data_IF_018076834245
#
_entry.id   IF_018076834245
#
_cell.length_a   1.000
_cell.length_b   1.000
_cell.length_c   1.000
_cell.angle_alpha   90.00
_cell.angle_beta   90.00
_cell.angle_gamma   90.00
#
_symmetry.space_group_name_H-M   'P 1'
#
loop_
_entity.id
_entity.type
_entity.pdbx_description
1 polymer ?
#
# COMPACT_ATOMS: atom_id res chain seq x y z
N UNK A 1 -5.00 16.12 -1.01
CA UNK A 1 -3.71 15.71 -0.82
C UNK A 1 -3.85 13.81 -0.45
N UNK A 2 -2.91 13.97 -1.73
CA UNK A 2 -2.80 12.26 -2.33
C UNK A 2 -2.84 11.53 -1.40
N UNK A 3 -1.64 11.57 -0.40
CA UNK A 3 -1.11 10.38 0.55
C UNK A 3 -1.75 10.18 1.63
N UNK A 4 -2.53 11.12 2.14
CA UNK A 4 -3.59 11.36 3.16
C UNK A 4 -4.90 10.42 2.33
N UNK A 5 -4.98 11.07 1.08
CA UNK A 5 -6.38 10.16 0.59
C UNK A 5 -6.26 8.55 0.89
N UNK A 6 -4.78 8.26 0.30
CA UNK A 6 -4.43 6.57 0.40
C UNK A 6 -4.89 6.03 1.84
N UNK A 7 -4.66 6.75 2.60
CA UNK A 7 -4.63 6.22 4.18
C UNK A 7 -6.48 6.27 4.64
N UNK A 8 -7.14 7.25 3.93
CA UNK A 8 -8.88 7.14 3.99
C UNK A 8 -9.25 6.26 3.78
N UNK A 9 -8.71 5.82 2.27
CA UNK A 9 -9.18 4.81 1.22
C UNK A 9 -9.71 3.86 2.15
N UNK A 10 -8.65 3.20 2.29
CA UNK A 10 -8.13 2.09 3.45
C UNK A 10 -9.37 2.48 4.80
N UNK A 11 -9.45 3.36 5.08
CA UNK A 11 -11.06 3.07 6.16
C UNK A 11 -12.29 3.66 5.81
N UNK A 12 -12.08 3.25 4.23
CA UNK A 12 -13.51 3.53 3.72
C UNK A 12 -14.24 2.11 3.64
N UNK A 13 -15.21 1.76 4.64
CA UNK A 13 -16.73 0.64 4.39
C UNK A 13 -17.09 0.70 3.49
N UNK A 14 -18.23 0.42 2.30
CA UNK A 14 -18.88 0.21 1.42
C UNK A 14 -20.11 -0.18 2.19
N UNK A 15 -21.17 0.66 2.40
CA UNK A 15 -22.47 -0.08 3.08
C UNK A 15 -23.16 -0.65 1.46
N UNK A 16 -23.70 -1.53 1.66
CA UNK A 16 -24.47 -2.33 1.13
C UNK A 16 -25.30 -1.79 0.04
N UNK A 17 -25.14 -2.01 -1.19
CA UNK A 17 -26.08 -1.16 -2.42
C UNK A 17 -27.52 -1.03 -1.74
N UNK A 18 -28.08 -0.44 -1.97
CA UNK A 18 -28.88 0.42 -2.04
C UNK A 18 -29.81 0.17 -3.22
N UNK A 19 -30.58 -0.79 -3.19
CA UNK A 19 -31.44 -1.65 -4.47
C UNK A 19 -31.84 -0.62 -4.88
N UNK A 20 -32.05 0.38 -5.89
CA UNK A 20 -32.54 1.07 -6.55
C UNK A 20 -34.18 0.89 -6.35
N UNK A 21 -35.06 1.66 -5.59
CA UNK A 21 -36.23 1.83 -5.71
C UNK A 21 -36.69 1.89 -7.11
N UNK A 22 -37.33 1.34 -8.23
CA UNK A 22 -37.75 1.42 -9.60
C UNK A 22 -38.68 2.62 -9.23
N UNK A 23 -38.10 3.93 -9.60
CA UNK A 23 -39.43 4.77 -9.72
C UNK A 23 -40.48 4.56 -10.41
N UNK A 24 -41.64 4.91 -10.42
CA UNK A 24 -43.21 5.04 -11.19
C UNK A 24 -42.84 6.04 -11.82
N UNK A 25 -43.39 6.04 -13.42
CA UNK A 25 -42.98 6.92 -13.88
C UNK A 25 -43.96 8.24 -14.04
N UNK A 26 -43.30 8.94 -13.41
CA UNK A 26 -43.51 10.70 -13.57
C UNK A 26 -44.43 11.41 -15.00
N UNK A 27 -45.65 11.45 -15.91
CA UNK A 27 -45.55 12.45 -16.80
C UNK A 27 -45.65 13.42 -16.37
N UNK A 28 -45.14 14.21 -17.35
CA UNK A 28 -44.76 15.83 -17.73
C UNK A 28 -43.70 16.52 -17.26
N UNK A 29 -43.57 17.37 -18.52
CA UNK A 29 -42.67 18.33 -18.78
C UNK A 29 -41.40 18.83 -18.39
N UNK A 30 -40.73 18.34 -19.24
CA UNK A 30 -39.33 19.70 -20.12
C UNK A 30 -38.46 20.08 -19.39
N UNK A 31 -37.46 19.74 -19.08
CA UNK A 31 -35.80 20.01 -19.24
C UNK A 31 -35.39 18.80 -19.69
N UNK A 32 -34.65 18.77 -20.60
CA UNK A 32 -33.78 17.63 -21.15
C UNK A 32 -32.37 18.16 -20.79
N UNK A 33 -32.07 17.95 -19.23
CA UNK A 33 -30.53 17.23 -18.58
C UNK A 33 -30.43 15.66 -19.39
N UNK A 34 -29.13 15.73 -20.28
CA UNK A 34 -28.51 14.71 -21.13
C UNK A 34 -27.88 14.03 -19.95
N UNK A 35 -27.94 13.68 -18.90
CA UNK A 35 -27.12 12.79 -18.09
C UNK A 35 -28.05 11.33 -17.65
N UNK A 36 -27.15 10.38 -17.87
CA UNK A 36 -28.16 9.04 -17.72
C UNK A 36 -27.86 8.88 -16.55
N UNK A 37 -29.01 8.88 -15.48
CA UNK A 37 -29.56 8.18 -14.29
C UNK A 37 -28.66 6.72 -13.80
N UNK A 38 -27.63 6.20 -14.32
CA UNK A 38 -27.54 4.87 -14.34
C UNK A 38 -25.72 4.81 -13.43
N UNK A 39 -26.01 5.30 -12.48
CA UNK A 39 -24.57 4.79 -11.33
C UNK A 39 -25.60 4.43 -9.88
N UNK A 40 -25.85 3.63 -9.68
CA UNK A 40 -26.31 2.80 -8.32
C UNK A 40 -25.18 3.92 -7.47
N UNK A 41 -25.99 4.57 -6.25
CA UNK A 41 -25.34 5.46 -5.23
C UNK A 41 -24.75 4.94 -4.32
N UNK A 42 -23.53 4.50 -4.27
CA UNK A 42 -22.48 4.18 -3.44
C UNK A 42 -21.99 4.63 -1.84
N UNK A 43 -22.54 4.38 -1.06
CA UNK A 43 -22.37 4.92 -0.11
C UNK A 43 -21.56 4.27 1.01
N UNK A 44 -20.50 5.10 1.37
CA UNK A 44 -19.18 4.58 2.10
C UNK A 44 -19.18 5.03 3.48
N UNK A 45 -18.98 4.49 4.71
CA UNK A 45 -18.62 4.65 5.97
C UNK A 45 -17.17 4.97 6.35
N UNK A 46 -16.87 6.01 7.06
CA UNK A 46 -15.47 6.15 7.32
C UNK A 46 -15.27 5.58 8.76
N UNK A 47 -14.24 4.64 8.92
CA UNK A 47 -13.86 4.02 10.34
C UNK A 47 -13.19 4.78 11.04
N UNK A 48 -13.28 4.92 12.22
CA UNK A 48 -12.32 6.06 13.12
C UNK A 48 -11.01 5.41 13.46
N UNK A 49 -10.03 6.02 13.62
CA UNK A 49 -8.61 5.37 13.73
C UNK A 49 -8.78 5.63 15.30
N UNK A 50 -7.44 4.31 15.60
CA UNK A 50 -7.20 4.03 17.25
C UNK A 50 -5.81 4.64 16.88
N UNK A 51 -5.11 5.53 17.70
CA UNK A 51 -3.76 5.80 17.91
C UNK A 51 -3.07 5.28 19.13
N UNK A 52 -1.62 5.37 19.25
CA UNK A 52 -0.84 5.24 17.35
C UNK A 52 -1.48 4.14 16.40
N UNK A 53 -1.45 4.90 15.18
CA UNK A 53 -1.13 3.80 14.28
C UNK A 53 -0.18 3.91 13.13
N UNK A 54 -0.29 2.97 12.11
CA UNK A 54 0.68 2.83 11.34
C UNK A 54 0.58 2.67 10.04
N UNK A 55 1.17 3.93 8.80
CA UNK A 55 0.80 3.19 7.60
C UNK A 55 1.59 3.28 6.78
N UNK A 56 1.57 1.95 6.04
CA UNK A 56 2.23 1.74 4.74
C UNK A 56 1.52 2.32 3.57
N UNK A 57 2.34 3.26 2.73
CA UNK A 57 2.09 3.77 1.57
C UNK A 57 3.15 3.18 0.69
N UNK A 58 2.27 2.17 -0.37
CA UNK A 58 2.71 1.81 -1.59
C UNK A 58 1.86 1.87 -3.21
N UNK A 59 2.74 2.82 -3.40
CA UNK A 59 2.52 3.15 -4.59
C UNK A 59 3.42 3.09 -6.33
N UNK A 60 2.78 3.66 -7.60
CA UNK A 60 3.74 3.86 -8.48
C UNK A 60 5.18 4.14 -8.19
N UNK A 61 4.94 5.88 -7.27
CA UNK A 61 5.88 6.25 -6.96
C UNK A 61 6.20 6.74 -5.84
N UNK A 62 5.49 5.89 -4.39
CA UNK A 62 5.91 5.82 -3.49
C UNK A 62 6.09 4.72 -2.33
N UNK A 63 6.68 4.48 -1.14
CA UNK A 63 6.93 3.57 -0.84
C UNK A 63 7.58 3.91 0.83
N UNK A 64 6.78 4.35 1.36
CA UNK A 64 6.36 5.21 2.62
C UNK A 64 6.11 4.37 3.93
N UNK A 65 6.37 4.85 5.42
CA UNK A 65 6.01 3.65 6.50
C UNK A 65 6.22 5.11 7.40
N UNK A 66 5.02 5.42 7.55
CA UNK A 66 4.50 7.19 8.64
C UNK A 66 3.74 6.24 9.81
N UNK A 67 4.56 6.47 10.97
CA UNK A 67 3.53 6.38 12.03
C UNK A 67 2.67 7.84 12.22
N UNK A 68 1.18 7.49 12.55
CA UNK A 68 0.60 8.51 13.03
C UNK A 68 -0.39 8.57 14.60
N UNK A 69 1.15 9.38 15.37
CA UNK A 69 0.78 9.19 16.95
C UNK A 69 -0.36 9.97 17.23
N UNK A 70 -1.32 10.41 16.57
CA UNK A 70 -2.62 11.47 16.80
C UNK A 70 -3.13 11.63 15.37
N UNK A 71 -4.43 12.24 15.68
CA UNK A 71 -5.14 12.88 14.45
C UNK A 71 -4.23 13.92 13.85
N UNK A 72 -3.91 13.53 12.38
CA UNK A 72 -3.20 14.77 11.83
C UNK A 72 -1.40 15.46 11.91
N UNK A 73 -1.39 14.30 12.51
CA UNK A 73 0.26 14.01 13.05
C UNK A 73 0.69 13.27 12.41
N UNK A 74 1.70 13.29 11.33
CA UNK A 74 2.58 12.11 10.86
C UNK A 74 3.99 12.23 11.35
N UNK A 75 4.71 11.03 11.40
CA UNK A 75 6.26 11.19 11.47
C UNK A 75 6.53 9.88 10.10
N UNK A 76 7.60 10.14 9.32
CA UNK A 76 8.39 9.54 8.85
C UNK A 76 8.78 8.63 9.40
N UNK A 77 8.94 7.44 9.50
CA UNK A 77 9.74 6.17 10.16
C UNK A 77 10.75 5.69 9.33
N UNK A 78 10.52 5.58 7.75
CA UNK A 78 11.46 5.37 6.80
C UNK A 78 10.66 5.25 5.30
N UNK A 79 11.57 5.30 4.67
CA UNK A 79 10.88 5.61 3.12
C UNK A 79 12.08 4.55 2.38
N UNK A 80 11.40 4.79 0.81
CA UNK A 80 12.50 3.68 -0.30
C UNK A 80 13.61 4.72 -0.28
N UNK A 81 15.02 4.36 -0.37
CA UNK A 81 16.23 5.05 -0.70
C UNK A 81 15.94 5.15 -2.02
N UNK A 82 15.33 4.35 -2.90
CA UNK A 82 15.54 4.21 -4.70
C UNK A 82 14.33 4.04 -5.39
N UNK A 83 14.01 3.46 -5.92
CA UNK A 83 13.02 2.92 -6.77
C UNK A 83 11.63 2.69 -5.69
N UNK A 84 10.31 3.02 -5.89
CA UNK A 84 8.96 3.19 -5.18
C UNK A 84 8.73 1.33 -5.67
N UNK A 85 8.07 0.46 -4.67
CA UNK A 85 7.85 -0.64 -4.94
C UNK A 85 7.04 -1.20 -6.45
N UNK A 86 5.90 -0.41 -6.76
CA UNK A 86 5.18 0.01 -8.01
C UNK A 86 6.03 -0.18 -9.24
N UNK A 87 6.85 1.13 -9.30
CA UNK A 87 8.09 0.90 -10.03
C UNK A 87 9.19 -0.12 -10.29
N UNK A 88 9.40 -1.11 -8.94
CA UNK A 88 10.03 -1.91 -9.28
C UNK A 88 9.17 -3.03 -9.93
N UNK A 89 8.19 -3.18 -9.50
CA UNK A 89 7.21 -4.06 -10.13
C UNK A 89 7.46 -3.52 -11.91
N UNK A 90 6.98 -2.38 -12.06
CA UNK A 90 7.05 -2.42 -13.67
C UNK A 90 7.64 -2.50 -14.24
N UNK A 91 9.04 -2.19 -13.67
CA UNK A 91 10.39 -2.56 -14.41
C UNK A 91 10.61 -4.06 -14.14
N UNK A 92 10.35 -5.07 -13.30
CA UNK A 92 10.71 -6.10 -13.30
C UNK A 92 9.56 -6.89 -14.70
N UNK A 93 8.38 -6.42 -14.39
CA UNK A 93 7.38 -6.86 -15.87
C UNK A 93 7.55 -6.46 -17.26
N UNK A 94 8.38 -5.65 -17.44
CA UNK A 94 9.03 -5.44 -18.85
C UNK A 94 10.28 -6.23 -19.28
N UNK A 95 11.08 -6.48 -17.64
CA UNK A 95 12.60 -7.45 -17.88
C UNK A 95 11.63 -9.05 -18.27
N UNK A 96 10.49 -9.22 -17.86
CA UNK A 96 9.94 -10.34 -18.19
C UNK A 96 8.92 -10.21 -19.62
N UNK A 97 8.95 -9.51 -20.09
CA UNK A 97 8.26 -9.14 -21.40
C UNK A 97 6.57 -8.84 -20.98
N UNK A 98 6.02 -8.24 -20.31
CA UNK A 98 4.86 -8.50 -19.66
C UNK A 98 4.15 -6.84 -20.11
N UNK A 99 3.32 -6.86 -20.15
CA UNK A 99 2.35 -5.48 -20.48
C UNK A 99 2.65 -4.92 -19.42
N UNK A 100 2.47 -3.40 -19.53
CA UNK A 100 1.88 -2.46 -18.69
C UNK A 100 0.71 -1.95 -18.02
N UNK A 101 0.04 -1.49 -17.04
CA UNK A 101 0.85 -1.79 -15.69
C UNK A 101 1.79 -3.72 -15.32
N UNK A 102 2.46 -3.34 -15.05
CA UNK A 102 3.36 -4.33 -14.49
C UNK A 102 2.63 -5.17 -13.45
N UNK A 103 2.84 -4.41 -12.55
CA UNK A 103 2.13 -4.91 -11.21
C UNK A 103 0.90 -6.12 -11.28
N UNK A 104 0.00 -5.74 -11.69
CA UNK A 104 -0.76 -6.85 -11.81
C UNK A 104 -0.33 -7.88 -12.63
N UNK A 105 0.27 -7.66 -14.08
CA UNK A 105 0.81 -8.61 -14.52
C UNK A 105 1.71 -9.70 -13.80
N UNK A 106 2.72 -9.30 -13.30
CA UNK A 106 3.85 -9.67 -12.46
C UNK A 106 3.13 -10.85 -11.36
N UNK A 107 2.32 -10.21 -10.70
CA UNK A 107 1.16 -11.12 -9.81
C UNK A 107 0.67 -12.42 -10.17
N UNK A 108 0.21 -11.77 -11.32
CA UNK A 108 -0.74 -13.12 -12.15
C UNK A 108 0.25 -14.39 -12.77
N UNK A 109 1.42 -13.56 -13.58
CA UNK A 109 2.35 -14.65 -13.24
C UNK A 109 2.95 -15.10 -12.32
N UNK A 110 3.37 -15.04 -10.79
CA UNK A 110 3.53 -15.61 -10.01
C UNK A 110 2.66 -16.44 -9.57
N UNK A 111 1.16 -16.09 -9.70
CA UNK A 111 0.20 -17.16 -9.09
C UNK A 111 0.12 -18.49 -10.07
N UNK A 112 0.78 -18.41 -11.39
CA UNK A 112 0.92 -19.75 -11.98
C UNK A 112 2.36 -20.98 -11.80
N UNK A 113 2.81 -20.26 -10.87
CA UNK A 113 4.34 -21.02 -10.41
C UNK A 113 3.78 -22.09 -9.72
N UNK A 114 4.54 -23.21 -9.88
CA UNK A 114 4.05 -24.46 -9.52
C UNK A 114 4.24 -24.53 -8.05
N UNK A 115 3.42 -25.17 -7.04
CA UNK A 115 3.51 -25.56 -5.65
C UNK A 115 4.87 -26.17 -5.20
N UNK A 116 5.80 -25.81 -4.19
CA UNK A 116 6.62 -26.17 -4.08
C UNK A 116 8.13 -25.97 -4.86
N UNK A 117 8.25 -25.48 -6.11
CA UNK A 117 8.92 -24.83 -7.13
C UNK A 117 9.52 -23.87 -6.04
N UNK A 118 11.14 -23.47 -6.27
CA UNK A 118 11.84 -22.02 -5.93
C UNK A 118 13.40 -22.17 -7.07
N UNK A 119 13.71 -21.08 -7.38
CA UNK A 119 14.36 -20.77 -7.62
C UNK A 119 15.79 -21.66 -6.77
N UNK A 120 16.68 -22.08 -8.17
CA UNK A 120 18.04 -22.85 -7.42
C UNK A 120 18.95 -21.24 -6.89
N UNK A 121 19.27 -20.07 -6.80
CA UNK A 121 19.23 -18.89 -6.02
C UNK A 121 17.90 -17.91 -5.82
N UNK A 122 17.72 -17.91 -4.84
CA UNK A 122 16.90 -17.00 -4.37
C UNK A 122 17.07 -15.34 -4.40
N UNK A 123 16.22 -14.72 -4.91
CA UNK A 123 16.69 -13.28 -5.01
C UNK A 123 16.85 -12.72 -3.35
N UNK A 124 17.54 -11.64 -3.58
CA UNK A 124 17.66 -10.94 -1.64
C UNK A 124 16.18 -10.18 -1.29
N UNK A 125 16.32 -9.68 0.14
CA UNK A 125 15.51 -9.51 0.42
C UNK A 125 15.97 -8.43 1.25
N UNK A 126 16.02 -7.46 0.42
CA UNK A 126 16.74 -5.72 0.65
C UNK A 126 16.70 -5.24 1.83
N UNK A 127 17.54 -4.87 2.57
CA UNK A 127 17.51 -4.12 3.68
C UNK A 127 16.25 -4.65 5.02
N UNK A 128 15.87 -6.21 4.97
CA UNK A 128 15.11 -6.84 5.71
C UNK A 128 15.90 -7.05 7.45
N UNK A 129 17.34 -6.98 7.36
CA UNK A 129 18.06 -6.89 8.63
C UNK A 129 19.00 -5.67 8.55
N UNK A 130 18.30 -4.43 8.17
CA UNK A 130 18.85 -3.37 8.44
C UNK A 130 18.19 -2.62 9.95
N UNK A 131 18.62 -1.78 10.41
CA UNK A 131 17.90 -1.17 12.07
C UNK A 131 16.86 -0.19 12.03
N UNK A 132 16.74 0.37 10.55
CA UNK A 132 15.77 1.46 10.02
C UNK A 132 14.41 0.64 9.53
N UNK A 133 14.09 1.03 9.14
CA UNK A 133 12.55 1.20 8.49
C UNK A 133 12.79 1.78 6.67
N UNK A 134 13.70 1.77 6.61
CA UNK A 134 13.56 2.45 4.77
C UNK A 134 13.86 0.86 4.03
N UNK A 135 13.25 1.62 2.71
CA UNK A 135 13.24 0.10 1.83
C UNK A 135 14.51 0.61 0.52
N UNK A 136 14.61 -0.41 -0.12
CA UNK A 136 15.49 -0.83 -1.75
C UNK A 136 14.83 -1.79 -2.12
N UNK A 137 14.23 -1.32 -3.47
CA UNK A 137 13.95 -2.12 -4.53
C UNK A 137 14.66 -1.84 -6.05
N UNK A 138 15.51 -1.23 -6.03
CA UNK A 138 16.91 -0.69 -6.98
C UNK A 138 17.67 -2.42 -7.09
N UNK A 139 18.17 -2.52 -5.80
CA UNK A 139 18.99 -3.70 -6.01
C UNK A 139 17.80 -5.08 -6.26
N UNK A 140 17.27 -4.97 -6.11
CA UNK A 140 15.93 -6.47 -6.36
C UNK A 140 15.72 -6.30 -8.02
N UNK A 141 15.74 -5.44 -8.49
CA UNK A 141 15.70 -5.75 -9.90
C UNK A 141 16.75 -5.97 -10.98
N UNK A 142 18.09 -5.71 -10.27
CA UNK A 142 19.15 -5.80 -10.52
C UNK A 142 19.41 -7.05 -10.56
N UNK A 143 18.92 -8.03 -9.25
CA UNK A 143 19.05 -8.85 -8.85
C UNK A 143 18.30 -10.13 -9.92
N UNK A 144 17.13 -9.58 -10.51
CA UNK A 144 15.82 -9.84 -11.53
C UNK A 144 16.63 -10.41 -12.21
N UNK A 145 17.33 -9.09 -13.00
CA UNK A 145 18.26 -9.10 -14.71
C UNK A 145 19.16 -10.34 -14.46
N UNK A 146 20.00 -10.32 -13.78
CA UNK A 146 21.12 -11.23 -13.22
C UNK A 146 20.60 -12.83 -13.42
N UNK A 147 19.11 -12.81 -12.53
CA UNK A 147 18.60 -14.05 -12.60
C UNK A 147 17.97 -14.95 -13.90
N UNK A 148 17.75 -13.72 -14.57
CA UNK A 148 17.40 -13.67 -16.14
C UNK A 148 18.10 -14.58 -17.03
N UNK A 149 19.37 -13.63 -17.09
CA UNK A 149 20.34 -14.07 -17.89
C UNK A 149 20.93 -15.02 -17.54
N UNK A 150 20.91 -16.45 -16.66
CA UNK A 150 21.50 -17.64 -16.37
C UNK A 150 20.92 -18.31 -17.29
N UNK A 151 19.67 -18.02 -17.55
CA UNK A 151 18.83 -19.12 -18.79
C UNK A 151 19.60 -18.42 -20.46
N UNK A 152 19.60 -19.95 -20.84
CA UNK A 152 19.85 -19.55 -22.61
C UNK A 152 18.52 -19.08 -23.38
N UNK A 153 17.63 -19.99 -23.03
CA UNK A 153 16.52 -19.50 -23.10
C UNK A 153 15.33 -19.42 -21.86
N UNK A 154 15.04 -18.41 -21.87
CA UNK A 154 13.97 -18.13 -20.75
C UNK A 154 12.11 -18.36 -21.07
N UNK A 155 12.20 -19.86 -20.81
CA UNK A 155 10.87 -20.32 -21.32
C UNK A 155 9.51 -19.82 -20.04
N UNK A 156 8.62 -19.85 -20.30
CA UNK A 156 7.34 -19.72 -19.19
C UNK A 156 7.39 -20.03 -17.95
N UNK A 157 8.35 -21.23 -17.55
CA UNK A 157 8.20 -21.97 -16.17
C UNK A 157 9.21 -21.02 -15.62
N UNK A 158 10.85 -20.63 -15.90
CA UNK A 158 11.54 -19.94 -15.57
C UNK A 158 10.81 -18.42 -15.20
N UNK A 159 10.00 -17.77 -16.07
CA UNK A 159 9.31 -16.36 -15.59
C UNK A 159 8.32 -16.29 -14.80
N UNK A 160 7.54 -17.59 -14.45
CA UNK A 160 6.77 -17.63 -13.25
C UNK A 160 7.69 -18.07 -12.26
N UNK A 161 8.45 -18.36 -12.10
CA UNK A 161 9.24 -18.59 -11.04
C UNK A 161 10.29 -17.64 -10.50
N UNK A 162 10.43 -16.79 -11.28
CA UNK A 162 10.93 -15.21 -11.04
C UNK A 162 9.88 -14.47 -10.55
N UNK A 163 8.83 -14.14 -11.60
CA UNK A 163 7.70 -13.70 -10.93
C UNK A 163 7.75 -13.58 -9.24
N UNK A 164 7.15 -15.05 -8.94
CA UNK A 164 7.15 -15.11 -7.95
C UNK A 164 8.39 -14.63 -6.85
N UNK A 165 9.70 -15.55 -6.52
CA UNK A 165 10.47 -15.10 -5.70
C UNK A 165 10.93 -13.53 -6.29
N UNK A 166 10.43 -12.75 -6.94
CA UNK A 166 10.16 -11.50 -7.17
C UNK A 166 9.01 -11.02 -6.15
N UNK A 167 8.06 -11.49 -5.87
CA UNK A 167 6.78 -10.71 -5.24
C UNK A 167 7.07 -11.65 -3.99
N UNK A 168 7.05 -12.52 -3.39
CA UNK A 168 7.48 -13.01 -2.34
C UNK A 168 8.57 -12.39 -1.62
N UNK A 169 9.79 -11.91 -2.31
CA UNK A 169 10.95 -11.36 -1.56
C UNK A 169 10.48 -9.34 -1.38
N UNK A 170 9.36 -8.76 -2.31
CA UNK A 170 9.15 -7.37 -2.29
C UNK A 170 8.07 -7.60 -0.88
N UNK A 171 7.23 -8.93 -0.80
CA UNK A 171 5.98 -9.01 0.11
C UNK A 171 6.55 -9.09 1.75
N UNK A 172 7.81 -10.30 1.52
CA UNK A 172 8.73 -10.53 3.00
C UNK A 172 9.24 -8.92 3.29
N UNK A 173 9.42 -8.14 3.13
CA UNK A 173 10.26 -7.21 3.21
C UNK A 173 9.31 -5.99 3.71
N UNK A 174 8.27 -5.90 3.13
CA UNK A 174 7.39 -4.75 3.17
C UNK A 174 6.32 -5.27 4.50
N UNK A 175 6.22 -6.95 4.92
CA UNK A 175 5.50 -7.35 6.11
C UNK A 175 6.49 -6.97 7.32
N UNK A 176 7.78 -7.60 6.94
CA UNK A 176 8.93 -7.59 8.04
C UNK A 176 8.99 -6.47 8.57
N UNK A 177 9.18 -5.48 7.69
CA UNK A 177 9.61 -4.17 8.60
C UNK A 177 8.23 -3.20 9.01
N UNK A 178 7.17 -3.40 8.56
CA UNK A 178 6.06 -2.91 8.97
C UNK A 178 5.37 -3.58 10.50
N UNK A 179 5.62 -4.56 10.41
CA UNK A 179 5.45 -5.36 11.77
C UNK A 179 6.35 -4.95 12.78
N UNK A 180 7.99 -4.82 12.26
CA UNK A 180 8.60 -4.83 13.51
C UNK A 180 8.36 -3.02 13.70
N UNK A 181 8.29 -2.20 12.50
CA UNK A 181 7.99 -0.79 13.50
C UNK A 181 6.58 -0.92 14.11
N UNK A 182 5.56 -1.74 14.00
CA UNK A 182 4.22 -1.94 14.57
C UNK A 182 4.63 -2.28 15.84
N UNK A 183 5.52 -3.33 16.18
CA UNK A 183 5.80 -3.87 17.61
C UNK A 183 6.48 -2.39 18.32
N UNK A 184 7.92 -1.89 17.78
CA UNK A 184 8.17 -1.07 18.13
C UNK A 184 7.87 0.20 18.76
N UNK A 185 6.66 0.19 18.19
CA UNK A 185 5.64 1.85 18.05
C UNK A 185 4.42 1.21 19.34
N UNK A 186 4.52 -0.36 19.34
CA UNK A 186 3.29 -0.55 19.88
C UNK A 186 1.97 0.03 19.21
N UNK A 187 1.96 0.15 18.32
CA UNK A 187 0.27 0.33 17.04
C UNK A 187 -1.01 -0.48 17.76
N UNK A 188 -1.86 0.74 17.41
CA UNK A 188 -2.86 0.07 17.71
C UNK A 188 -3.52 -0.47 16.12
N UNK A 189 -3.32 0.01 15.26
CA UNK A 189 -4.07 0.04 14.08
C UNK A 189 -2.66 -0.08 12.76
N UNK A 190 -2.87 -0.65 11.73
CA UNK A 190 -1.95 -0.70 10.76
C UNK A 190 -2.59 -0.51 9.74
N UNK A 191 -2.15 0.56 8.33
CA UNK A 191 -3.24 1.03 7.49
C UNK A 191 -2.69 0.71 6.22
N UNK A 192 -3.01 -0.13 5.46
CA UNK A 192 -2.47 -0.14 4.19
C UNK A 192 -2.69 0.53 3.22
N UNK A 193 -2.17 1.25 2.25
CA UNK A 193 -2.85 2.47 1.25
C UNK A 193 -1.89 2.87 0.00
N UNK A 194 -2.33 2.79 -1.27
CA UNK A 194 -1.55 2.72 -3.10
C UNK A 194 -1.94 1.56 -3.52
N UNK A 195 -2.28 2.25 -5.00
CA UNK A 195 -2.15 1.31 -5.73
C UNK A 195 -1.59 -0.42 -5.54
N UNK A 196 -0.45 -0.69 -4.88
CA UNK A 196 0.34 -1.77 -4.92
C UNK A 196 0.04 -2.65 -3.99
N UNK A 197 -1.12 -2.28 -3.03
CA UNK A 197 -1.96 -2.40 -1.85
C UNK A 197 -3.14 -3.78 -2.77
N UNK A 198 -3.28 -3.32 -3.93
CA UNK A 198 -4.42 -4.24 -4.84
C UNK A 198 -3.38 -6.22 -4.77
N UNK A 199 -2.23 -5.88 -4.86
CA UNK A 199 -1.62 -7.39 -4.53
C UNK A 199 -1.75 -7.98 -3.86
N UNK A 200 -2.50 -9.41 -4.28
CA UNK A 200 -3.46 -10.27 -3.54
C UNK A 200 -2.58 -11.19 -2.61
N UNK A 201 -0.97 -11.34 -2.89
CA UNK A 201 -0.09 -12.12 -1.86
C UNK A 201 0.43 -10.84 -1.04
N UNK A 202 0.41 -9.48 -1.18
CA UNK A 202 0.87 -8.67 -0.57
C UNK A 202 -0.60 -8.84 0.67
N UNK A 203 -1.86 -8.54 0.59
CA UNK A 203 -2.99 -8.83 1.00
C UNK A 203 -2.94 -9.66 2.01
N UNK A 204 -3.14 -11.05 1.65
CA UNK A 204 -2.87 -12.51 2.03
C UNK A 204 -1.95 -12.91 3.09
N UNK A 205 -0.58 -11.91 2.98
CA UNK A 205 0.58 -11.99 3.88
C UNK A 205 0.34 -11.16 4.90
N UNK A 206 -0.29 -9.85 4.68
CA UNK A 206 -0.28 -9.06 5.89
C UNK A 206 -1.66 -9.73 6.39
N UNK A 207 -2.44 -10.24 6.22
CA UNK A 207 -3.52 -10.53 6.87
C UNK A 207 -3.21 -11.85 7.59
N UNK A 208 -2.39 -12.72 7.22
CA UNK A 208 -1.85 -13.68 7.90
C UNK A 208 -1.05 -13.51 8.93
N UNK A 209 -0.21 -12.65 8.71
CA UNK A 209 0.61 -12.41 9.36
C UNK A 209 0.66 -11.70 11.15
N UNK A 210 -0.72 -10.51 10.70
CA UNK A 210 -1.33 -9.78 11.70
C UNK A 210 -2.40 -11.08 12.08
N UNK A 211 -2.92 -11.84 11.78
CA UNK A 211 -3.63 -13.02 12.69
C UNK A 211 -2.87 -14.14 13.25
N UNK A 212 -1.63 -14.33 13.07
CA UNK A 212 -0.83 -14.90 13.73
C UNK A 212 -0.66 -14.47 14.97
N UNK A 213 -0.46 -13.02 15.28
CA UNK A 213 -0.32 -12.55 16.42
C UNK A 213 -1.04 -12.70 17.67
N UNK A 214 -0.78 -12.08 18.86
CA UNK A 214 -1.65 -12.54 19.97
C UNK A 214 -2.89 -11.57 20.46
N UNK A 215 -3.95 -11.80 20.46
CA UNK A 215 -5.32 -10.69 20.64
C UNK A 215 -5.01 -10.27 21.93
N UNK A 216 -4.20 -10.96 22.92
CA UNK A 216 -4.33 -10.34 24.08
C UNK A 216 -2.73 -11.03 24.59
N UNK A 217 -1.88 -10.38 25.32
CA UNK A 217 -0.97 -10.19 26.26
C UNK A 217 -0.74 -10.11 27.52
N UNK A 218 -0.43 -10.60 28.42
CA UNK A 218 -0.11 -10.25 29.73
C UNK A 218 1.02 -8.95 30.21
N UNK A 219 1.40 -8.48 31.10
CA UNK A 219 2.21 -7.25 31.82
C UNK A 219 3.69 -8.27 31.40
N UNK A 220 4.15 -9.68 31.87
CA UNK A 220 5.09 -9.96 31.78
C UNK A 220 6.05 -10.07 30.10
N UNK A 221 4.56 -10.66 29.33
CA UNK A 221 4.40 -10.83 28.14
C UNK A 221 5.16 -9.55 27.06
N UNK A 222 4.59 -8.43 27.71
CA UNK A 222 4.75 -7.05 27.28
C UNK A 222 6.21 -6.82 27.30
N UNK A 223 6.52 -7.40 28.45
CA UNK A 223 8.16 -7.20 29.18
C UNK A 223 9.09 -8.17 28.30
N UNK A 224 8.50 -9.28 27.86
CA UNK A 224 9.20 -10.13 26.73
C UNK A 224 9.45 -9.67 25.62
N UNK A 225 8.38 -8.12 25.34
CA UNK A 225 8.32 -8.35 23.93
C UNK A 225 7.39 -8.87 23.10
N UNK A 226 6.57 -9.04 23.78
CA UNK A 226 5.28 -9.17 22.75
C UNK A 226 4.84 -8.34 22.71
N UNK A 227 3.56 -7.94 21.54
CA UNK A 227 2.89 -6.71 20.81
C UNK A 227 1.65 -7.43 20.97
N UNK A 228 0.37 -6.52 20.96
CA UNK A 228 -0.91 -7.10 20.70
C UNK A 228 -1.24 -7.14 19.37
N UNK A 229 -2.18 -8.03 18.66
CA UNK A 229 -2.15 -7.99 17.66
C UNK A 229 -3.13 -6.36 17.41
N UNK A 230 -2.80 -5.77 15.99
CA UNK A 230 -3.23 -4.61 15.55
C UNK A 230 -4.29 -5.20 14.59
N UNK A 231 -5.11 -3.84 14.87
CA UNK A 231 -5.98 -3.83 13.43
C UNK A 231 -5.75 -3.87 12.59
N UNK A 232 -5.66 -4.33 10.90
CA UNK A 232 -5.37 -4.16 9.99
C UNK A 232 -6.78 -3.68 9.15
N UNK A 233 -6.51 -2.64 8.70
CA UNK A 233 -6.87 -1.98 7.51
C UNK A 233 -6.47 -2.29 5.92
N UNK A 234 -7.08 -2.67 5.03
CA UNK A 234 -6.98 -2.45 4.00
C UNK A 234 -8.04 -2.17 2.82
N UNK A 235 -7.94 -1.30 1.69
CA UNK A 235 -8.79 -0.67 0.90
C UNK A 235 -9.32 -2.06 0.23
N UNK A 236 -10.75 -1.78 -0.27
CA UNK A 236 -11.23 -2.63 -1.56
C UNK A 236 -9.85 -2.39 -2.58
N UNK A 237 -9.97 -3.19 -3.59
CA UNK A 237 -9.26 -3.28 -4.60
C UNK A 237 -9.28 -2.17 -5.34
N UNK A 238 -10.40 -2.06 -5.63
CA UNK A 238 -10.98 -0.52 -6.53
C UNK A 238 -11.04 0.97 -6.55
N UNK A 239 -10.16 0.75 -4.42
CA UNK A 239 -10.37 2.00 -3.73
C UNK A 239 -8.39 2.15 -4.27
N UNK A 240 -7.75 0.95 -4.12
CA UNK A 240 -6.43 1.39 -3.20
C UNK A 240 -5.90 2.04 -4.56
N UNK A 241 -6.14 2.37 -5.97
CA UNK A 241 -5.59 2.92 -6.77
C UNK A 241 -5.98 4.94 -6.40
N UNK A 242 -5.22 5.47 -7.41
CA UNK A 242 -5.83 6.85 -7.16
C UNK A 242 -6.88 7.44 -7.88
N UNK A 243 -8.24 7.73 -6.81
CA UNK A 243 -9.57 7.78 -7.09
C UNK A 243 -9.61 9.37 -6.16
N UNK A 244 -11.47 9.85 -7.21
CA UNK A 244 -11.59 10.96 -6.82
C UNK A 244 -12.41 11.16 -5.08
N UNK A 245 -12.65 9.86 -4.59
CA UNK A 245 -13.10 9.66 -3.57
C UNK A 245 -11.98 9.76 -2.34
N UNK A 246 -11.17 9.41 -2.76
CA UNK A 246 -10.50 9.57 -1.39
C UNK A 246 -9.55 10.66 -0.99
N UNK A 247 -9.92 12.06 -2.45
CA UNK A 247 -9.28 13.33 -2.63
C UNK A 247 -10.63 13.90 -1.53
N UNK A 248 -11.61 13.79 -2.08
CA UNK A 248 -13.25 14.26 -1.56
C UNK A 248 -13.02 14.21 -0.17
N UNK A 249 -13.03 13.01 0.26
CA UNK A 249 -13.54 12.42 1.77
C UNK A 249 -12.10 12.72 2.32
N UNK A 250 -10.48 13.29 2.40
CA UNK A 250 -9.44 14.16 2.86
C UNK A 250 -9.75 15.23 2.65
N UNK A 251 -9.91 16.10 1.81
CA UNK A 251 -10.81 17.38 1.67
C UNK A 251 -11.68 18.05 3.01
N UNK A 252 -12.51 16.77 3.04
CA UNK A 252 -13.74 16.98 4.13
C UNK A 252 -12.88 16.59 5.46
N UNK A 253 -12.85 15.68 5.93
CA UNK A 253 -11.48 16.07 7.20
C UNK A 253 -10.74 17.20 7.53
N UNK A 254 -10.15 17.34 6.15
CA UNK A 254 -9.73 18.76 6.77
C UNK A 254 -10.17 19.98 6.14
N UNK A 255 -11.94 19.92 6.29
CA UNK A 255 -12.24 20.93 6.15
C UNK A 255 -13.01 21.47 7.72
N UNK A 256 -12.18 22.22 8.49
CA UNK A 256 -12.25 22.77 9.99
C UNK A 256 -12.95 24.32 9.50
N UNK A 257 -13.61 24.18 8.46
CA UNK A 257 -14.81 25.65 8.32
C UNK A 257 -13.89 26.45 7.54
N UNK A 258 -12.40 26.17 6.93
CA UNK A 258 -12.08 27.49 6.04
C UNK A 258 -12.85 27.46 4.56
N UNK A 259 -12.87 28.55 4.39
CA UNK A 259 -13.31 29.31 2.75
C UNK A 259 -12.65 28.84 1.60
N UNK A 260 -11.43 28.53 1.89
CA UNK A 260 -10.31 28.27 0.90
C UNK A 260 -9.62 26.75 1.05
N UNK A 261 -9.28 25.79 0.10
CA UNK A 261 -8.98 24.53 0.28
C UNK A 261 -8.16 24.93 -0.69
N UNK A 262 -6.81 24.49 -0.28
CA UNK A 262 -5.90 24.51 -1.81
C UNK A 262 -4.95 23.31 -1.95
N UNK A 263 -5.35 23.11 -3.12
CA UNK A 263 -4.62 21.30 -3.34
C UNK A 263 -3.30 21.30 -3.04
N UNK A 264 -2.61 20.73 -3.19
CA UNK A 264 -1.08 20.56 -3.30
C UNK A 264 -0.92 18.62 -3.52
N UNK A 265 -0.24 19.09 -4.82
CA UNK A 265 -0.28 17.34 -5.11
C UNK A 265 1.10 16.91 -4.72
N UNK A 266 2.09 17.67 -4.27
CA UNK A 266 3.83 17.47 -4.08
C UNK A 266 3.48 17.22 -2.74
N UNK A 267 2.63 17.33 -1.88
CA UNK A 267 2.54 17.61 -0.18
C UNK A 267 3.08 15.74 0.44
N UNK A 268 4.24 16.01 0.99
CA UNK A 268 4.56 14.73 1.83
C UNK A 268 3.78 14.59 3.11
N UNK A 269 3.24 13.65 3.98
CA UNK A 269 2.66 13.95 4.82
C UNK A 269 3.73 14.06 6.14
N UNK A 270 5.05 13.23 6.30
CA UNK A 270 5.83 13.97 7.01
C UNK A 270 7.36 14.12 6.45
N UNK A 271 8.33 15.14 7.26
CA UNK A 271 9.12 15.39 6.48
C UNK A 271 10.33 14.00 6.48
N UNK A 272 11.10 13.92 5.58
CA UNK A 272 11.87 13.15 5.39
C UNK A 272 12.53 12.43 6.43
N UNK A 273 13.04 11.25 6.65
CA UNK A 273 14.14 10.79 7.56
C UNK A 273 15.77 11.53 7.52
N UNK A 274 16.04 11.40 6.50
CA UNK A 274 17.21 11.97 6.01
C UNK A 274 17.04 13.62 5.86
N UNK A 275 18.04 14.61 6.05
CA UNK A 275 17.98 15.82 6.11
C UNK A 275 18.13 15.77 4.18
N UNK A 276 17.62 16.93 4.11
CA UNK A 276 17.51 17.35 2.28
C UNK A 276 19.12 17.78 2.12
N UNK A 277 19.85 17.95 0.78
CA UNK A 277 20.78 18.53 0.31
C UNK A 277 20.84 20.15 1.17
N UNK A 278 19.76 20.66 0.66
CA UNK A 278 19.82 22.00 1.20
C UNK A 278 19.82 22.26 2.99
N UNK A 279 18.86 21.49 3.77
CA UNK A 279 19.14 21.33 5.19
C UNK A 279 20.04 21.09 5.56
N UNK A 280 21.54 20.30 4.86
CA UNK A 280 22.99 19.90 5.14
C UNK A 280 23.71 21.07 4.95
N UNK A 281 23.26 21.74 3.71
CA UNK A 281 24.23 23.09 3.31
C UNK A 281 23.95 24.35 4.62
N UNK A 282 22.63 24.30 4.90
CA UNK A 282 22.28 25.54 5.93
C UNK A 282 23.32 25.58 7.54
N UNK A 283 24.11 23.86 7.44
CA UNK A 283 24.42 23.66 8.86
C UNK A 283 25.89 23.72 8.58
N UNK A 284 26.60 24.19 7.47
CA UNK A 284 27.69 24.95 7.22
C UNK A 284 28.02 26.31 7.35
#
# INVERSE_FOLDING_TARGET
>A
NHMEGHIVAALLSQKSKVKSQKHAPLETARARSVFPSLMGSEEYSLQPIQYPALALLISGGHTELVLMPNRGKYKMLGQTRDDAVGEAFDKVARMLGLAYPGGPEVSRLAEKAPEGQRLSVPLPRPMLKSDDFDFSFSGLKTSVLYAIKKFELLDDRDRELIAKDFEDSVTEVLVAKTLRAAKKYNVKEIILGGGVTANKKIRKTFEKEVADLPEKISTEEISSGKYLRPKLFIPDVHLSGDNGLMIGVAGLLRHKSKKDIKAQGTLHLAKPVTKTLAELRKKK
#
